data_IF_863279691483
#
_entry.id   IF_863279691483
#
_cell.length_a   1.000
_cell.length_b   1.000
_cell.length_c   1.000
_cell.angle_alpha   90.00
_cell.angle_beta   90.00
_cell.angle_gamma   90.00
#
_symmetry.space_group_name_H-M   'P 1'
#
loop_
_entity.id
_entity.type
_entity.pdbx_description
1 polymer ?
#
# COMPACT_ATOMS: atom_id res chain seq x y z
N UNK A 1 -3.98 -17.57 -11.28
CA UNK A 1 -3.51 -16.01 -10.96
C UNK A 1 -1.94 -16.13 -10.65
N UNK A 2 -1.13 -15.81 -11.56
CA UNK A 2 -0.11 -15.67 -11.04
C UNK A 2 0.50 -15.04 -9.77
N UNK A 3 1.19 -15.37 -8.86
CA UNK A 3 0.93 -15.02 -7.40
C UNK A 3 2.28 -13.40 -7.36
N UNK A 4 1.60 -12.52 -6.93
CA UNK A 4 2.11 -11.21 -6.73
C UNK A 4 3.96 -10.97 -6.42
N UNK A 5 4.76 -11.24 -7.29
CA UNK A 5 6.23 -10.68 -6.77
C UNK A 5 6.48 -10.25 -5.83
N UNK A 6 7.66 -10.32 -4.79
CA UNK A 6 8.14 -9.62 -4.41
C UNK A 6 8.27 -7.88 -4.72
N UNK A 7 9.01 -7.80 -5.79
CA UNK A 7 9.31 -6.61 -6.56
C UNK A 7 8.08 -6.37 -7.29
N UNK A 8 7.03 -6.54 -7.10
CA UNK A 8 5.56 -5.38 -7.51
C UNK A 8 5.29 -5.06 -6.22
N UNK A 9 4.80 -5.75 -4.98
CA UNK A 9 5.03 -5.46 -3.45
C UNK A 9 5.74 -4.23 -3.52
N UNK A 10 6.88 -3.80 -2.98
CA UNK A 10 7.83 -3.34 -2.73
C UNK A 10 7.70 -1.99 -4.27
N UNK A 11 7.69 -2.02 -5.09
CA UNK A 11 6.63 -1.16 -6.15
C UNK A 11 5.42 -0.45 -5.65
N UNK A 12 4.52 -1.03 -5.61
CA UNK A 12 3.50 -0.98 -4.71
C UNK A 12 3.44 0.01 -3.53
N UNK A 13 4.62 -0.68 -2.72
CA UNK A 13 4.61 0.33 -0.85
C UNK A 13 5.04 1.09 -1.28
N UNK A 14 6.57 1.89 -2.08
CA UNK A 14 6.92 3.11 -2.47
C UNK A 14 6.21 3.94 -3.43
N UNK A 15 4.94 3.67 -4.13
CA UNK A 15 3.81 4.30 -4.98
C UNK A 15 2.88 5.08 -3.78
N UNK A 16 2.75 4.39 -3.01
CA UNK A 16 1.64 4.18 -1.96
C UNK A 16 2.74 5.53 -1.13
N UNK A 17 3.66 4.94 -0.60
CA UNK A 17 4.35 6.60 0.43
C UNK A 17 4.51 7.75 -0.33
N UNK A 18 4.64 7.19 -1.53
CA UNK A 18 5.02 8.91 -2.40
C UNK A 18 3.99 9.89 -2.44
N UNK A 19 2.72 8.99 -3.14
CA UNK A 19 1.66 9.80 -3.10
C UNK A 19 0.72 10.05 -1.93
N UNK A 20 1.23 9.20 -0.80
CA UNK A 20 0.34 10.00 0.48
C UNK A 20 1.55 11.14 1.24
N UNK A 21 2.37 11.51 0.27
CA UNK A 21 3.55 12.64 0.87
C UNK A 21 2.69 13.93 -0.05
N UNK A 22 1.80 13.85 -0.48
CA UNK A 22 1.47 14.76 -1.54
C UNK A 22 0.30 14.96 -0.62
N UNK A 23 -0.69 14.62 0.14
CA UNK A 23 -1.82 15.63 1.13
C UNK A 23 -1.23 16.84 1.52
N UNK A 24 -1.77 18.08 1.11
CA UNK A 24 -1.89 19.20 1.61
C UNK A 24 -1.79 19.07 3.32
N UNK A 25 -2.67 18.55 3.95
CA UNK A 25 -3.07 18.38 5.56
C UNK A 25 -2.32 17.00 5.90
N UNK A 26 -1.31 18.43 6.99
CA UNK A 26 -0.70 17.21 7.74
C UNK A 26 -1.57 16.09 8.68
N UNK A 27 -2.02 16.09 9.07
CA UNK A 27 -3.09 15.05 9.84
C UNK A 27 -3.26 13.84 8.66
N UNK A 28 -3.82 14.07 7.38
CA UNK A 28 -3.96 12.73 6.38
C UNK A 28 -2.71 12.65 5.91
N UNK A 29 -1.26 13.54 5.77
CA UNK A 29 -0.26 13.00 5.07
C UNK A 29 0.44 11.99 6.39
N UNK A 30 0.20 12.02 7.73
CA UNK A 30 1.14 11.24 8.40
C UNK A 30 0.23 10.18 8.75
N UNK A 31 -1.22 10.05 8.85
CA UNK A 31 -1.62 9.26 9.10
C UNK A 31 -1.66 8.20 8.00
N UNK A 32 -1.78 8.49 6.51
CA UNK A 32 -1.92 7.68 5.78
C UNK A 32 -0.45 7.06 5.45
N UNK A 33 0.82 7.72 5.70
CA UNK A 33 2.22 7.04 5.78
C UNK A 33 1.92 6.03 6.88
N UNK A 34 1.50 6.20 7.92
CA UNK A 34 1.82 5.18 9.24
C UNK A 34 0.91 3.98 8.65
N UNK A 35 -0.44 4.24 8.40
CA UNK A 35 -1.17 3.25 7.87
C UNK A 35 -0.69 2.41 6.88
N UNK A 36 -0.01 2.96 5.79
CA UNK A 36 0.93 2.24 4.94
C UNK A 36 1.87 1.22 5.69
N UNK A 37 3.12 2.01 6.33
CA UNK A 37 4.05 1.66 7.00
C UNK A 37 3.29 0.13 7.84
N UNK A 38 2.12 0.48 8.50
CA UNK A 38 1.67 -0.74 9.79
C UNK A 38 1.59 -1.53 9.07
N UNK A 39 0.37 -1.63 7.89
CA UNK A 39 -0.29 -2.82 7.26
C UNK A 39 0.76 -3.17 6.15
N UNK A 40 1.60 -2.79 5.56
CA UNK A 40 2.61 -3.69 5.36
C UNK A 40 3.14 -4.58 6.38
N UNK A 41 3.76 -3.94 7.34
CA UNK A 41 4.85 -4.90 8.49
C UNK A 41 3.71 -6.14 9.36
N UNK A 42 2.55 -5.56 9.67
CA UNK A 42 1.52 -6.57 10.06
C UNK A 42 1.57 -8.05 8.87
N UNK A 43 1.77 -7.83 7.77
CA UNK A 43 1.32 -8.65 6.53
C UNK A 43 2.67 -9.02 5.82
N UNK A 44 3.80 -8.64 6.66
CA UNK A 44 5.24 -9.22 6.18
C UNK A 44 5.44 -10.30 6.05
N UNK A 45 5.36 -11.70 7.02
CA UNK A 45 4.96 -12.81 7.28
C UNK A 45 4.41 -14.06 6.36
N UNK A 46 2.87 -12.99 5.74
CA UNK A 46 2.16 -13.86 4.92
C UNK A 46 2.83 -14.66 4.26
N UNK A 47 2.43 -16.04 4.10
CA UNK A 47 2.78 -17.26 2.88
C UNK A 47 1.58 -17.35 1.86
N UNK A 48 0.39 -17.49 2.21
CA UNK A 48 -0.52 -17.77 1.43
C UNK A 48 -0.43 -16.61 0.32
N UNK A 49 -0.30 -17.57 -0.87
CA UNK A 49 -0.59 -16.64 -2.16
C UNK A 49 -1.61 -16.09 -2.49
N UNK A 50 -2.94 -16.70 -2.04
CA UNK A 50 -3.86 -15.81 -2.35
C UNK A 50 -4.67 -14.70 -1.71
N UNK A 51 -4.36 -15.03 -0.20
CA UNK A 51 -4.13 -13.67 0.57
C UNK A 51 -2.92 -12.67 0.07
N UNK A 52 -1.84 -13.16 -0.14
CA UNK A 52 -0.82 -11.78 -0.80
C UNK A 52 -1.83 -10.82 -1.75
N UNK A 53 -2.12 -11.95 -2.66
CA UNK A 53 -2.97 -11.59 -4.12
C UNK A 53 -4.15 -10.46 -3.92
N UNK A 54 -5.44 -10.59 -2.62
CA UNK A 54 -6.19 -10.15 -2.18
C UNK A 54 -5.08 -8.67 -1.63
N UNK A 55 -4.63 -9.04 -1.21
CA UNK A 55 -3.60 -7.92 0.08
C UNK A 55 -3.33 -6.72 -0.97
N UNK A 56 -2.62 -7.64 -2.44
CA UNK A 56 -1.65 -6.71 -3.40
C UNK A 56 -3.02 -5.65 -4.00
N UNK A 57 -4.28 -6.66 -4.28
CA UNK A 57 -5.43 -5.88 -5.06
C UNK A 57 -6.01 -4.89 -3.97
N UNK A 58 -6.34 -4.90 -3.16
CA UNK A 58 -6.41 -3.97 -1.66
C UNK A 58 -5.46 -2.92 -1.64
N UNK A 59 -4.17 -2.86 -1.66
CA UNK A 59 -3.21 -1.54 -1.81
C UNK A 59 -3.13 -0.88 -3.32
N UNK A 60 -3.74 -1.66 -4.34
CA UNK A 60 -3.93 -0.74 -5.57
C UNK A 60 -4.89 -0.04 -5.56
N UNK A 61 -6.09 -0.63 -5.08
CA UNK A 61 -7.60 0.30 -5.01
C UNK A 61 -6.78 1.47 -4.06
N UNK A 62 -6.17 1.02 -2.58
CA UNK A 62 -6.28 2.64 -1.99
C UNK A 62 -5.07 3.20 -2.86
N UNK A 63 -4.36 2.91 -3.56
CA UNK A 63 -3.24 4.21 -3.97
C UNK A 63 -4.29 4.94 -5.35
N UNK A 64 -5.19 4.01 -5.95
CA UNK A 64 -6.07 4.77 -6.78
C UNK A 64 -7.23 5.88 -5.86
N UNK A 65 -7.81 5.73 -4.19
CA UNK A 65 -8.24 6.34 -3.84
C UNK A 65 -7.67 7.66 -3.31
N UNK A 66 -6.21 7.37 -2.87
CA UNK A 66 -4.81 8.23 -2.72
C UNK A 66 -4.71 9.26 -3.52
N UNK A 67 -4.54 8.86 -5.00
CA UNK A 67 -4.57 9.33 -6.18
C UNK A 67 -5.43 10.10 -6.45
N UNK A 68 -6.54 10.14 -5.90
CA UNK A 68 -8.13 10.99 -6.22
C UNK A 68 -8.15 12.28 -4.86
N UNK A 69 -7.49 12.24 -3.87
CA UNK A 69 -7.17 12.75 -2.88
C UNK A 69 -6.47 13.84 -2.99
N UNK A 70 -5.23 13.49 -3.39
CA UNK A 70 -3.67 14.55 -3.17
C UNK A 70 -3.88 15.32 -4.35
#
# INVERSE_FOLDING_TARGET
MAASSRAQVLRLYRALLRESQRFSSYNYRTYAIRRIRDAFRENKSIKDSEKIEELVNKAKANLEVIRRQV
#
